data_IF_218830862761
#
_entry.id   IF_218830862761
#
_cell.length_a   1.000
_cell.length_b   1.000
_cell.length_c   1.000
_cell.angle_alpha   90.00
_cell.angle_beta   90.00
_cell.angle_gamma   90.00
#
_symmetry.space_group_name_H-M   'P 1'
#
loop_
_entity.id
_entity.type
_entity.pdbx_description
1 polymer ?
#
# COMPACT_ATOMS: atom_id res chain seq x y z
N UNK A 1 -24.95 -6.73 -7.97
CA UNK A 1 -23.03 -7.26 -8.25
C UNK A 1 -22.71 -6.85 -6.42
N UNK A 2 -22.23 -7.85 -6.10
CA UNK A 2 -21.39 -8.10 -4.79
C UNK A 2 -20.14 -7.79 -4.55
N UNK A 3 -19.41 -6.66 -4.71
CA UNK A 3 -18.33 -6.29 -4.29
C UNK A 3 -17.35 -6.45 -3.18
N UNK A 4 -16.92 -7.19 -3.02
CA UNK A 4 -15.91 -7.50 -1.81
C UNK A 4 -14.64 -6.83 -1.68
N UNK A 5 -14.22 -6.11 -0.55
CA UNK A 5 -13.16 -5.19 -0.81
C UNK A 5 -12.09 -6.02 0.51
N UNK A 6 -11.08 -6.58 -0.88
CA UNK A 6 -9.42 -7.39 -0.25
C UNK A 6 -8.12 -6.55 -0.60
N UNK A 7 -7.29 -6.84 -0.72
CA UNK A 7 -6.25 -5.41 -0.99
C UNK A 7 -4.96 -6.58 -1.74
N UNK A 8 -4.38 -5.77 -2.39
CA UNK A 8 -2.92 -6.30 -2.87
C UNK A 8 -2.27 -7.11 -1.55
N UNK A 9 -2.63 -7.34 -0.18
CA UNK A 9 -1.80 -7.81 0.83
C UNK A 9 -2.65 -9.24 0.82
N UNK A 10 -3.79 -9.41 -0.13
CA UNK A 10 -4.95 -10.75 -0.31
C UNK A 10 -4.11 -11.61 -1.17
N UNK A 11 -3.20 -11.21 -1.66
CA UNK A 11 -2.01 -12.26 -2.64
C UNK A 11 -0.29 -11.95 -2.77
N UNK A 12 0.02 -10.86 -1.86
CA UNK A 12 1.11 -11.00 -1.73
C UNK A 12 1.18 -11.26 -0.38
N UNK A 13 2.96 -11.05 0.61
CA UNK A 13 3.04 -11.41 2.26
C UNK A 13 3.77 -10.61 2.38
N UNK A 14 4.15 -10.40 3.74
CA UNK A 14 5.22 -9.46 3.82
C UNK A 14 4.85 -9.61 5.42
N UNK A 15 6.29 -9.83 6.52
CA UNK A 15 6.69 -10.00 7.99
C UNK A 15 5.40 -8.55 8.32
N UNK A 16 5.20 -8.73 9.66
CA UNK A 16 4.57 -7.80 10.71
C UNK A 16 3.58 -7.32 10.44
N UNK A 17 2.75 -7.85 9.37
CA UNK A 17 1.27 -7.60 9.08
C UNK A 17 0.24 -8.60 8.43
N UNK A 18 0.74 -9.90 9.41
CA UNK A 18 0.11 -11.44 8.91
C UNK A 18 -1.40 -11.38 9.18
N UNK A 19 -1.58 -10.82 10.65
CA UNK A 19 -2.91 -10.49 10.86
C UNK A 19 -4.05 -10.17 9.29
N UNK A 20 -3.44 -9.11 9.25
CA UNK A 20 -4.08 -7.76 7.74
C UNK A 20 -4.09 -8.78 6.51
N UNK A 21 -2.71 -9.44 6.44
CA UNK A 21 -3.04 -10.41 4.85
C UNK A 21 -3.52 -11.39 5.15
N UNK A 22 -3.91 -11.99 6.51
CA UNK A 22 -4.85 -13.39 7.08
C UNK A 22 -6.11 -12.78 6.21
N UNK A 23 -6.37 -11.68 6.82
CA UNK A 23 -7.75 -11.52 6.62
C UNK A 23 -8.14 -11.05 4.96
N UNK A 24 -7.52 -10.01 4.32
CA UNK A 24 -7.58 -9.79 3.48
C UNK A 24 -7.52 -11.02 2.48
N UNK A 25 -6.61 -12.37 2.45
CA UNK A 25 -6.49 -13.78 1.56
C UNK A 25 -8.00 -14.21 2.08
N UNK A 26 -8.48 -14.33 3.20
CA UNK A 26 -9.68 -14.79 3.53
C UNK A 26 -10.86 -14.09 2.69
N UNK A 27 -11.16 -12.46 2.68
CA UNK A 27 -12.24 -12.11 1.91
C UNK A 27 -11.79 -12.33 0.05
N UNK A 28 -10.86 -12.73 0.08
CA UNK A 28 -10.57 -12.92 -1.57
C UNK A 28 -10.93 -14.71 -1.70
N UNK A 29 -10.47 -15.37 -0.81
CA UNK A 29 -10.40 -16.53 -1.12
C UNK A 29 -11.90 -16.73 -0.91
N UNK A 30 -13.27 -16.27 -0.23
CA UNK A 30 -14.08 -16.26 0.53
C UNK A 30 -15.14 -16.22 -1.08
N UNK A 31 -14.60 -14.97 -1.34
CA UNK A 31 -15.20 -14.45 -2.77
C UNK A 31 -15.09 -15.49 -4.29
N UNK A 32 -14.02 -16.35 -4.00
CA UNK A 32 -13.84 -17.07 -5.19
C UNK A 32 -14.76 -18.30 -4.78
N UNK A 33 -14.65 -18.63 -3.58
CA UNK A 33 -16.37 -19.86 -3.17
C UNK A 33 -17.17 -19.41 -3.52
N UNK A 34 -17.67 -18.23 -3.24
CA UNK A 34 -19.18 -17.57 -3.30
C UNK A 34 -19.03 -17.48 -4.23
N UNK A 35 -18.47 -17.39 -5.75
CA UNK A 35 -18.62 -17.27 -7.01
C UNK A 35 -18.88 -18.79 -7.77
N UNK A 36 -18.06 -19.82 -6.85
CA UNK A 36 -18.37 -21.10 -7.17
C UNK A 36 -19.78 -21.71 -6.78
N UNK A 37 -20.63 -21.22 -5.66
CA UNK A 37 -21.54 -21.19 -5.28
C UNK A 37 -22.65 -20.58 -6.27
N UNK A 38 -22.64 -19.62 -6.51
CA UNK A 38 -23.34 -18.84 -7.16
C UNK A 38 -24.06 -18.67 -8.42
N UNK A 39 -23.20 -19.71 -9.57
CA UNK A 39 -22.81 -19.87 -10.35
C UNK A 39 -23.75 -20.38 -11.64
N UNK A 40 -24.82 -20.55 -10.77
CA UNK A 40 -26.44 -21.10 -11.39
C UNK A 40 -26.87 -20.04 -11.58
N UNK A 41 -26.69 -18.70 -11.37
CA UNK A 41 -27.50 -17.50 -11.04
C UNK A 41 -26.40 -16.46 -11.86
N UNK A 42 -27.13 -16.65 -12.74
CA UNK A 42 -26.28 -15.77 -14.22
C UNK A 42 -25.96 -13.95 -14.11
N UNK A 43 -27.33 -13.94 -13.38
CA UNK A 43 -27.45 -12.43 -12.65
C UNK A 43 -26.68 -11.86 -11.54
N UNK A 44 -26.11 -12.59 -11.09
CA UNK A 44 -25.30 -12.51 -10.05
C UNK A 44 -23.85 -12.51 -9.78
N UNK A 45 -23.09 -11.78 -10.13
CA UNK A 45 -22.17 -11.22 -10.55
C UNK A 45 -20.94 -10.73 -9.07
N UNK A 46 -20.13 -11.50 -9.03
CA UNK A 46 -19.16 -11.04 -7.11
C UNK A 46 -18.21 -10.92 -7.35
N UNK A 47 -17.67 -9.36 -7.39
CA UNK A 47 -16.24 -8.55 -7.69
C UNK A 47 -15.56 -8.78 -6.55
N UNK A 48 -14.22 -9.24 -6.65
CA UNK A 48 -12.89 -8.76 -5.96
C UNK A 48 -12.26 -7.29 -6.27
N UNK A 49 -12.26 -6.33 -5.44
CA UNK A 49 -11.30 -5.19 -5.55
C UNK A 49 -10.33 -5.43 -4.34
N UNK A 50 -9.32 -5.35 -5.13
CA UNK A 50 -7.88 -5.22 -4.55
C UNK A 50 -6.69 -3.89 -4.93
N UNK A 51 -7.29 -2.69 -3.90
CA UNK A 51 -6.29 -2.20 -3.83
C UNK A 51 -4.67 -2.29 -3.40
N UNK A 52 -3.48 -1.42 -3.82
CA UNK A 52 -2.87 -0.91 -3.20
C UNK A 52 -3.33 0.01 -1.92
N UNK A 53 -2.11 0.34 -1.48
CA UNK A 53 -1.99 1.76 -0.37
C UNK A 53 -3.41 2.76 -0.97
N UNK A 54 -4.17 2.99 0.36
CA UNK A 54 -5.01 4.34 0.00
C UNK A 54 -4.70 5.12 1.00
N UNK A 55 -5.31 6.20 0.50
CA UNK A 55 -4.92 7.46 1.62
C UNK A 55 -6.06 7.62 2.70
N UNK A 56 -6.02 6.74 3.56
CA UNK A 56 -7.30 6.75 4.49
C UNK A 56 -6.81 7.10 5.74
N UNK A 57 -7.43 7.57 6.83
CA UNK A 57 -6.81 7.33 8.56
C UNK A 57 -6.30 5.85 9.08
N UNK A 58 -6.49 4.85 7.92
CA UNK A 58 -6.59 3.31 8.76
C UNK A 58 -5.19 3.19 9.38
N UNK A 59 -4.25 4.19 8.54
CA UNK A 59 -2.65 3.78 9.24
C UNK A 59 -2.83 4.44 10.71
N UNK A 60 -3.52 5.45 10.98
CA UNK A 60 -3.51 5.96 12.45
C UNK A 60 -4.30 5.30 13.65
N UNK A 61 -5.57 4.95 12.69
CA UNK A 61 -6.61 4.30 13.25
C UNK A 61 -6.52 2.41 13.77
N UNK A 62 -5.80 1.79 13.35
CA UNK A 62 -5.11 0.53 13.27
C UNK A 62 -4.77 0.12 14.56
N UNK A 63 -4.83 -0.89 15.06
CA UNK A 63 -4.16 -1.92 16.34
C UNK A 63 -2.64 -1.63 15.67
N UNK A 64 -1.74 -1.26 16.39
CA UNK A 64 -0.40 -0.81 16.55
C UNK A 64 0.24 -1.60 17.88
N UNK A 65 0.97 -2.80 17.62
CA UNK A 65 1.93 -2.87 18.57
C UNK A 65 3.12 -3.23 18.64
N UNK A 66 3.67 -2.59 17.59
CA UNK A 66 5.35 -2.39 17.22
C UNK A 66 6.16 -1.67 18.03
N UNK A 67 5.65 -0.49 18.53
CA UNK A 67 6.38 0.75 19.25
C UNK A 67 6.90 1.49 18.28
N UNK A 68 6.40 1.59 16.89
CA UNK A 68 6.42 2.94 15.70
C UNK A 68 5.78 2.68 15.15
N UNK A 69 5.57 4.03 14.57
CA UNK A 69 4.22 4.49 14.04
C UNK A 69 4.21 3.79 12.66
N UNK A 70 3.02 3.24 11.91
CA UNK A 70 3.03 2.69 10.96
C UNK A 70 2.31 4.03 10.50
N UNK A 71 2.65 3.40 8.59
CA UNK A 71 2.69 4.55 7.11
C UNK A 71 2.21 4.18 6.04
N UNK A 72 1.68 4.59 5.39
CA UNK A 72 1.34 4.35 3.67
C UNK A 72 2.30 3.95 3.18
N UNK A 73 2.76 2.77 2.83
CA UNK A 73 3.91 2.07 1.67
C UNK A 73 3.66 3.28 0.30
N UNK A 74 4.44 4.31 -0.40
CA UNK A 74 4.00 4.54 -1.75
C UNK A 74 4.43 3.36 -2.99
N UNK A 75 3.35 3.61 -3.60
CA UNK A 75 2.92 4.62 -4.01
C UNK A 75 1.11 4.39 -3.46
N UNK A 76 0.71 5.69 -3.32
CA UNK A 76 -0.59 5.61 -2.11
C UNK A 76 -1.21 6.03 -3.40
N UNK A 77 -2.84 5.53 -3.43
CA UNK A 77 -3.86 6.08 -4.41
C UNK A 77 -4.80 7.00 -3.12
N UNK A 78 -5.96 7.77 -3.93
CA UNK A 78 -6.82 8.53 -3.51
C UNK A 78 -7.88 7.85 -2.88
N UNK A 79 -8.82 7.89 -1.99
CA UNK A 79 -9.95 7.03 -1.88
C UNK A 79 -11.18 7.25 -3.03
N UNK A 80 -11.34 8.54 -3.43
CA UNK A 80 -12.11 8.79 -4.62
C UNK A 80 -11.48 7.82 -6.12
N UNK A 81 -10.07 7.49 -6.02
CA UNK A 81 -9.69 6.82 -7.45
C UNK A 81 -10.39 5.37 -6.87
N UNK A 82 -10.29 4.78 -5.90
CA UNK A 82 -10.98 3.45 -5.82
C UNK A 82 -12.32 3.33 -5.52
N UNK A 83 -13.02 4.31 -4.86
CA UNK A 83 -14.67 4.55 -5.01
C UNK A 83 -15.05 4.76 -6.61
N UNK A 84 -14.57 5.64 -7.60
CA UNK A 84 -14.83 5.15 -9.02
C UNK A 84 -14.42 3.92 -9.57
N UNK A 85 -13.40 3.74 -9.24
CA UNK A 85 -13.22 1.76 -9.58
C UNK A 85 -14.61 1.00 -9.22
N UNK A 86 -14.68 0.91 -7.83
CA UNK A 86 -15.49 0.35 -7.01
C UNK A 86 -16.94 0.73 -8.08
N UNK A 87 -17.28 1.98 -8.23
CA UNK A 87 -18.26 2.14 -8.80
C UNK A 87 -18.53 1.52 -10.58
N UNK A 88 -17.55 1.54 -11.33
CA UNK A 88 -17.13 0.86 -12.20
C UNK A 88 -17.79 -0.86 -12.39
N UNK A 89 -17.16 -1.29 -11.08
CA UNK A 89 -17.46 -2.46 -10.85
C UNK A 89 -18.80 -3.02 -10.75
N UNK A 90 -19.74 -1.94 -10.45
CA UNK A 90 -21.27 -2.24 -10.26
C UNK A 90 -21.75 -2.08 -11.87
N UNK A 91 -20.90 -1.43 -12.62
CA UNK A 91 -21.62 -1.49 -14.51
C UNK A 91 -21.08 -2.17 -14.94
N UNK A 92 -19.59 -2.57 -14.78
CA UNK A 92 -19.04 -3.48 -15.89
C UNK A 92 -18.12 -4.70 -14.47
N UNK A 93 -18.96 -5.62 -14.14
CA UNK A 93 -18.56 -6.28 -13.53
C UNK A 93 -17.91 -7.59 -13.78
N UNK A 94 -16.35 -7.35 -13.14
CA UNK A 94 -14.94 -8.36 -13.07
C UNK A 94 -14.67 -9.24 -12.58
N UNK A 95 -14.33 -10.55 -12.48
CA UNK A 95 -13.65 -11.89 -11.57
C UNK A 95 -12.86 -11.02 -10.27
N UNK A 96 -11.99 -10.54 -10.15
CA UNK A 96 -11.30 -9.47 -9.90
C UNK A 96 -10.46 -8.32 -10.95
N UNK A 97 -10.43 -6.94 -9.92
CA UNK A 97 -9.50 -6.10 -10.12
C UNK A 97 -8.40 -5.47 -8.85
N UNK A 98 -7.27 -5.50 -9.57
CA UNK A 98 -6.40 -4.84 -8.57
C UNK A 98 -6.34 -3.21 -9.32
N UNK A 99 -6.18 -2.36 -8.29
CA UNK A 99 -5.59 -0.98 -8.48
C UNK A 99 -4.47 -0.48 -7.75
N UNK A 100 -3.63 -0.17 -8.64
CA UNK A 100 -2.32 0.29 -8.09
C UNK A 100 -1.64 -0.30 -9.35
N UNK A 101 -0.62 0.20 -10.46
CA UNK A 101 0.35 -0.23 -11.06
C UNK A 101 1.54 -1.26 -10.40
N UNK A 102 1.87 -0.85 -9.17
CA UNK A 102 2.98 -1.19 -8.54
C UNK A 102 2.17 -2.37 -7.60
N UNK A 103 1.00 -2.63 -7.12
CA UNK A 103 0.35 -3.67 -6.30
C UNK A 103 0.65 -4.98 -7.29
N UNK A 104 -0.30 -4.62 -8.91
CA UNK A 104 0.15 -5.47 -9.46
C UNK A 104 1.48 -6.09 -10.42
N UNK A 105 2.80 -5.56 -10.15
CA UNK A 105 3.94 -6.14 -10.19
C UNK A 105 4.33 -6.58 -9.16
N UNK A 106 3.85 -6.36 -7.85
CA UNK A 106 4.26 -7.12 -6.63
C UNK A 106 3.59 -8.61 -6.50
N UNK A 107 2.10 -8.48 -6.86
CA UNK A 107 1.50 -9.87 -7.57
C UNK A 107 2.26 -10.70 -8.39
N UNK A 108 2.73 -10.29 -9.61
CA UNK A 108 3.84 -11.08 -10.75
C UNK A 108 4.83 -11.70 -9.81
N UNK A 109 5.78 -10.64 -9.02
CA UNK A 109 6.61 -10.97 -8.46
C UNK A 109 6.27 -12.20 -7.61
N UNK A 110 5.42 -12.20 -6.28
CA UNK A 110 5.51 -13.05 -5.43
C UNK A 110 4.57 -14.27 -6.00
N UNK A 111 3.99 -14.69 -7.40
CA UNK A 111 3.71 -15.47 -8.24
C UNK A 111 4.68 -15.97 -8.86
N UNK A 112 5.66 -15.69 -9.36
CA UNK A 112 6.27 -16.28 -10.71
C UNK A 112 7.79 -16.53 -9.84
N UNK A 113 8.40 -15.40 -8.73
CA UNK A 113 9.60 -15.17 -8.88
C UNK A 113 9.48 -15.53 -6.72
N UNK A 114 8.94 -16.18 -6.13
CA UNK A 114 8.63 -16.36 -4.83
C UNK A 114 9.88 -16.03 -3.95
N UNK A 115 11.25 -16.54 -3.87
CA UNK A 115 12.22 -17.06 -3.42
C UNK A 115 13.00 -15.09 -3.37
N UNK A 116 12.91 -14.47 -4.98
CA UNK A 116 13.34 -13.15 -5.14
C UNK A 116 12.77 -11.97 -4.59
N UNK A 117 11.32 -11.96 -4.77
CA UNK A 117 9.92 -11.81 -4.12
C UNK A 117 10.85 -11.95 -2.45
N UNK A 118 10.74 -12.63 -1.66
CA UNK A 118 11.60 -12.67 -0.30
C UNK A 118 12.33 -12.22 -0.07
N UNK A 119 13.52 -12.28 -0.90
CA UNK A 119 14.97 -11.39 -0.35
C UNK A 119 14.72 -9.75 -0.59
N UNK A 120 13.99 -8.99 -1.41
CA UNK A 120 14.05 -7.81 -2.00
C UNK A 120 12.85 -7.00 -1.49
N UNK A 121 11.58 -8.01 -1.54
CA UNK A 121 10.21 -7.06 -1.13
C UNK A 121 10.07 -6.87 0.62
N UNK A 122 10.52 -8.02 1.13
CA UNK A 122 10.23 -8.12 2.41
C UNK A 122 11.43 -7.39 3.28
N UNK A 123 12.58 -6.60 3.13
CA UNK A 123 13.24 -5.71 3.70
C UNK A 123 12.81 -4.32 3.59
N UNK A 124 12.03 -4.46 2.20
CA UNK A 124 11.12 -3.19 1.78
C UNK A 124 10.46 -2.55 2.33
N UNK A 125 9.72 -3.76 2.28
CA UNK A 125 7.94 -3.44 3.28
C UNK A 125 8.68 -3.00 4.31
N UNK A 126 9.31 -3.85 5.57
CA UNK A 126 9.45 -3.58 7.44
C UNK A 126 9.82 -2.29 6.95
N UNK A 127 11.19 -2.17 6.49
CA UNK A 127 11.74 -0.87 6.20
C UNK A 127 10.76 0.44 5.79
N UNK A 128 10.03 0.07 4.95
CA UNK A 128 8.43 1.48 4.33
C UNK A 128 7.05 1.51 5.43
N UNK A 129 6.90 0.04 6.26
CA UNK A 129 5.99 0.45 6.98
C UNK A 129 5.57 0.93 8.11
N UNK A 130 7.34 1.42 9.07
CA UNK A 130 7.26 1.23 10.15
C UNK A 130 8.11 2.44 10.46
N UNK A 131 7.82 3.98 10.51
CA UNK A 131 8.27 4.86 10.89
C UNK A 131 9.72 4.68 11.94
N UNK A 132 10.43 5.80 12.02
CA UNK A 132 11.29 5.84 12.85
C UNK A 132 10.99 6.16 14.28
N UNK A 133 9.64 7.29 14.01
CA UNK A 133 9.17 7.74 15.12
C UNK A 133 8.68 6.55 16.05
N UNK A 134 8.83 6.54 17.48
CA UNK A 134 8.22 5.81 18.90
C UNK A 134 6.67 6.53 18.95
N UNK A 135 5.89 5.08 19.13
CA UNK A 135 4.77 5.04 18.99
C UNK A 135 4.37 4.08 20.42
N UNK A 136 3.13 4.78 21.19
CA UNK A 136 2.77 3.83 21.94
C UNK A 136 1.89 2.94 21.89
N UNK A 137 2.08 1.32 21.76
CA UNK A 137 1.56 0.31 21.07
C UNK A 137 -0.25 0.76 21.49
N UNK A 138 -1.17 0.18 20.87
CA UNK A 138 -2.61 0.79 21.10
C UNK A 138 -3.13 -0.36 20.34
N UNK A 139 -5.02 -0.85 20.50
CA UNK A 139 -5.52 -1.34 20.12
C UNK A 139 -6.38 -0.65 18.75
N UNK A 140 -6.11 0.54 18.99
CA UNK A 140 -6.68 1.27 17.47
C UNK A 140 -8.21 1.07 17.76
N UNK A 141 -8.74 1.34 16.25
CA UNK A 141 -10.20 1.51 16.35
C UNK A 141 -10.55 -0.07 16.73
N UNK A 142 -9.98 -1.45 16.93
CA UNK A 142 -10.13 -2.73 17.15
C UNK A 142 -12.00 -2.78 18.59
N UNK A 143 -11.17 -2.21 19.35
CA UNK A 143 -12.53 -2.15 20.71
C UNK A 143 -13.99 -1.11 20.71
N UNK A 144 -12.97 0.12 20.27
CA UNK A 144 -13.89 1.88 20.46
C UNK A 144 -13.37 2.15 18.82
N UNK A 145 -14.53 3.16 18.71
CA UNK A 145 -14.57 3.93 17.31
C UNK A 145 -13.50 4.60 17.27
N UNK A 146 -13.13 5.04 16.27
CA UNK A 146 -11.85 6.00 16.31
C UNK A 146 -12.67 7.82 16.12
N UNK A 147 -12.06 8.32 17.60
CA UNK A 147 -12.84 9.70 17.02
C UNK A 147 -13.00 10.72 15.96
N UNK A 148 -12.26 10.47 15.02
CA UNK A 148 -11.79 11.22 13.90
C UNK A 148 -12.51 10.86 12.47
N UNK A 149 -13.87 11.30 11.57
CA UNK A 149 -14.25 11.00 10.30
C UNK A 149 -13.41 11.54 9.46
N UNK A 150 -12.45 11.35 8.92
CA UNK A 150 -12.02 11.88 7.87
C UNK A 150 -11.70 10.78 6.87
N UNK A 151 -11.52 10.99 5.74
CA UNK A 151 -11.54 10.72 3.84
C UNK A 151 -10.55 10.60 3.54
N UNK A 152 -9.78 11.04 4.09
CA UNK A 152 -8.29 11.24 3.91
C UNK A 152 -7.19 11.34 4.88
N UNK A 153 -5.93 10.36 4.81
CA UNK A 153 -5.21 10.13 6.40
C UNK A 153 -4.39 11.11 5.69
N UNK A 154 -3.88 11.88 4.74
CA UNK A 154 -2.86 12.89 4.24
C UNK A 154 -1.25 12.14 3.63
N UNK A 155 -1.34 10.94 3.95
CA UNK A 155 -0.66 10.38 3.10
C UNK A 155 0.40 10.74 1.98
N UNK A 156 -0.76 11.13 1.13
CA UNK A 156 -0.11 11.45 -0.55
C UNK A 156 0.40 12.93 -0.30
N UNK A 157 -0.20 13.72 0.52
CA UNK A 157 0.43 15.05 0.81
C UNK A 157 2.02 14.99 1.18
N UNK A 158 2.28 14.00 2.06
CA UNK A 158 3.19 13.78 3.36
C UNK A 158 4.64 13.39 2.12
N UNK A 159 4.21 12.38 0.92
CA UNK A 159 4.96 12.13 -0.13
C UNK A 159 5.20 13.37 -1.14
N UNK A 160 4.58 14.53 -1.37
CA UNK A 160 5.55 15.58 -2.35
C UNK A 160 6.38 16.44 -0.99
N UNK A 161 6.11 16.17 -0.07
CA UNK A 161 7.50 17.06 0.42
C UNK A 161 8.45 16.40 0.39
N UNK A 162 8.50 14.96 1.26
CA UNK A 162 9.68 14.02 1.07
C UNK A 162 10.12 14.30 -0.45
N UNK A 163 10.13 13.62 -1.55
CA UNK A 163 10.44 13.65 -2.70
C UNK A 163 10.95 15.15 -2.94
N UNK A 164 10.31 16.26 -2.69
CA UNK A 164 11.12 17.63 -2.87
C UNK A 164 12.06 17.72 -2.36
N UNK A 165 12.30 17.36 -1.18
CA UNK A 165 13.26 17.36 -0.18
C UNK A 165 14.19 16.13 -0.30
N UNK A 166 14.21 15.41 -0.70
CA UNK A 166 15.33 14.49 -1.63
C UNK A 166 16.00 14.79 -2.60
N UNK A 167 14.56 15.47 -3.84
CA UNK A 167 15.32 16.00 -4.81
C UNK A 167 16.47 17.14 -4.90
N UNK A 168 15.86 18.17 -3.83
CA UNK A 168 16.63 19.52 -3.43
C UNK A 168 18.21 18.71 -2.77
N UNK A 169 18.08 17.80 -1.73
CA UNK A 169 19.46 17.29 -1.30
C UNK A 169 20.02 16.57 -2.08
N UNK A 170 19.91 15.81 -3.36
CA UNK A 170 20.08 15.33 -4.76
C UNK A 170 21.11 16.74 -5.38
N UNK A 171 20.55 17.28 -5.46
CA UNK A 171 20.85 18.94 -6.98
C UNK A 171 21.75 19.47 -6.05
N UNK A 172 21.76 20.05 -4.34
CA UNK A 172 22.64 20.29 -3.56
C UNK A 172 23.78 19.43 -3.87
N UNK A 173 24.08 18.04 -2.85
CA UNK A 173 24.74 17.08 -3.84
C UNK A 173 26.09 17.08 -4.64
N UNK A 174 25.10 17.42 -5.80
CA UNK A 174 25.69 17.30 -7.41
C UNK A 174 26.30 18.41 -7.72
N UNK A 175 25.77 20.24 -7.24
CA UNK A 175 26.49 21.37 -7.16
C UNK A 175 27.58 21.46 -6.37
N UNK A 176 27.93 20.66 -5.16
CA UNK A 176 28.58 20.90 -4.02
C UNK A 176 29.96 20.30 -4.61
N UNK A 177 29.76 18.81 -5.58
CA UNK A 177 30.81 17.74 -5.85
C UNK A 177 31.08 18.26 -6.84
N UNK A 178 30.45 19.24 -7.94
CA UNK A 178 30.65 19.83 -8.88
C UNK A 178 32.11 21.24 -8.51
N UNK A 179 31.79 21.90 -7.51
CA UNK A 179 32.44 22.92 -6.82
C UNK A 179 33.83 22.64 -6.46
N UNK A 180 33.78 21.45 -6.19
CA UNK A 180 34.89 20.29 -5.22
C UNK A 180 35.66 20.24 -6.18
N UNK A 181 34.97 19.39 -7.62
CA UNK A 181 36.11 18.71 -8.98
C UNK A 181 37.02 20.35 -9.33
N UNK A 182 36.16 21.13 -9.72
CA UNK A 182 36.83 22.32 -9.88
C UNK A 182 37.94 23.23 -9.42
N UNK A 183 37.90 22.92 -7.82
CA UNK A 183 39.03 23.56 -7.00
C UNK A 183 40.11 22.69 -6.89
N UNK A 184 39.90 21.52 -6.98
CA UNK A 184 40.69 20.33 -7.30
C UNK A 184 41.59 20.58 -8.81
N UNK A 185 40.87 20.89 -9.66
CA UNK A 185 41.81 21.33 -10.88
C UNK A 185 42.32 22.14 -11.12
N UNK A 186 41.92 23.46 -10.13
CA UNK A 186 42.08 24.69 -10.29
C UNK A 186 44.00 24.91 -9.24
N UNK A 187 44.00 23.68 -7.84
CA UNK A 187 45.30 23.57 -7.54
C UNK A 187 46.10 22.21 -8.54
N UNK A 188 45.68 21.72 -9.17
CA UNK A 188 46.93 20.79 -10.13
C UNK A 188 47.32 21.52 -11.33
N UNK A 189 46.86 23.15 -11.65
CA UNK A 189 48.10 23.20 -12.41
C UNK A 189 48.59 24.70 -11.89
#
# INVERSE_FOLDING_TARGET
>A
VLINLSSVWGRVTSPDVSPYIASKSAVRAFSECLRGELRHLPDVHVTTVAPQAVDTPIFDNAADYSGRRIRAIPPVLSPEQVAEGIEACAEDPRREISYGRAGRLLEVAHATAPPLYRRFAYPAFVGGTFDAAPQRPGAGNVLEPAGAHAIEGGWRRARRGTLRRALLAALAAALLGRAQRRENDRSRR
#
